data_IF_640219704276
#
_entry.id   IF_640219704276
#
_cell.length_a   1.000
_cell.length_b   1.000
_cell.length_c   1.000
_cell.angle_alpha   90.00
_cell.angle_beta   90.00
_cell.angle_gamma   90.00
#
_symmetry.space_group_name_H-M   'P 1'
#
loop_
_entity.id
_entity.type
_entity.pdbx_description
1 polymer ?
#
# COMPACT_ATOMS: atom_id res chain seq x y z
N UNK A 1 3.32 -2.60 -33.69
CA UNK A 1 2.37 -2.99 -33.20
C UNK A 1 2.41 -5.02 -32.71
N UNK A 2 2.98 -5.73 -33.54
CA UNK A 2 3.40 -7.31 -33.09
C UNK A 2 4.60 -7.32 -31.63
N UNK A 3 4.96 -6.39 -31.25
CA UNK A 3 6.11 -6.75 -30.32
C UNK A 3 5.08 -5.99 -29.00
N UNK A 4 4.13 -5.25 -29.22
CA UNK A 4 3.56 -4.66 -28.26
C UNK A 4 2.76 -5.59 -27.85
N UNK A 5 1.76 -6.33 -28.36
CA UNK A 5 0.63 -7.83 -28.54
C UNK A 5 1.32 -9.00 -27.82
N UNK A 6 2.75 -8.98 -28.16
CA UNK A 6 3.39 -10.57 -27.94
C UNK A 6 3.77 -9.72 -26.37
N UNK A 7 4.02 -8.66 -25.74
CA UNK A 7 4.45 -8.55 -24.51
C UNK A 7 3.14 -8.52 -23.68
N UNK A 8 2.62 -7.95 -24.69
CA UNK A 8 1.05 -8.03 -23.40
C UNK A 8 0.48 -9.59 -22.88
N UNK A 9 0.73 -10.53 -23.96
CA UNK A 9 0.35 -12.37 -23.75
C UNK A 9 1.49 -12.84 -22.98
N UNK A 10 2.49 -12.04 -22.57
CA UNK A 10 3.75 -12.84 -21.89
C UNK A 10 3.23 -12.14 -20.84
N UNK A 11 2.95 -11.07 -20.47
CA UNK A 11 2.59 -10.62 -19.31
C UNK A 11 0.84 -10.98 -18.36
N UNK A 12 0.48 -10.74 -19.69
CA UNK A 12 -0.99 -11.41 -19.28
C UNK A 12 -0.99 -13.21 -18.15
N UNK A 13 0.43 -13.97 -19.29
CA UNK A 13 0.02 -15.53 -18.77
C UNK A 13 0.78 -15.50 -17.27
N UNK A 14 1.76 -14.52 -16.94
CA UNK A 14 2.91 -14.47 -15.05
C UNK A 14 1.26 -13.80 -13.94
N UNK A 15 1.35 -14.56 -13.48
CA UNK A 15 0.00 -14.40 -12.65
C UNK A 15 1.05 -13.15 -11.13
N UNK A 16 2.35 -13.62 -11.23
CA UNK A 16 2.84 -12.40 -10.32
C UNK A 16 3.58 -11.17 -11.39
N UNK A 17 3.32 -11.13 -12.71
CA UNK A 17 3.89 -9.81 -13.56
C UNK A 17 3.14 -8.63 -13.06
N UNK A 18 3.54 -7.63 -13.15
CA UNK A 18 3.12 -6.05 -12.18
C UNK A 18 3.03 -6.21 -13.60
N UNK A 19 1.86 -5.12 -14.30
CA UNK A 19 1.28 -4.74 -15.24
C UNK A 19 2.13 -3.39 -15.28
N UNK A 20 2.54 -2.57 -16.10
CA UNK A 20 3.60 -1.41 -16.44
C UNK A 20 2.60 -0.71 -17.17
N UNK A 21 1.15 0.10 -17.03
CA UNK A 21 1.23 0.30 -18.20
C UNK A 21 1.26 1.88 -18.46
N UNK A 22 1.70 2.14 -20.17
CA UNK A 22 2.46 3.41 -20.67
C UNK A 22 1.36 4.81 -20.33
N UNK A 23 0.02 4.69 -20.00
CA UNK A 23 -0.81 5.77 -20.55
C UNK A 23 -0.33 6.76 -19.39
N UNK A 24 -0.62 8.52 -20.00
CA UNK A 24 -0.02 8.98 -19.26
C UNK A 24 -0.91 9.88 -17.82
N UNK A 25 -2.49 8.97 -18.03
CA UNK A 25 -3.28 9.67 -16.58
C UNK A 25 -2.51 8.74 -15.30
N UNK A 26 -1.97 7.82 -15.35
CA UNK A 26 -1.18 7.07 -14.50
C UNK A 26 -0.26 7.73 -14.09
N UNK A 27 1.08 8.77 -14.56
CA UNK A 27 2.15 9.15 -14.16
C UNK A 27 1.14 10.59 -13.48
N UNK A 28 0.16 11.22 -13.66
CA UNK A 28 -0.73 12.00 -12.89
C UNK A 28 -1.09 11.82 -11.78
N UNK A 29 -1.50 10.51 -11.76
CA UNK A 29 -2.20 10.28 -10.41
C UNK A 29 -0.85 9.68 -9.51
N UNK A 30 -0.45 9.17 -10.27
CA UNK A 30 1.14 9.06 -9.34
C UNK A 30 1.92 10.17 -8.53
N UNK A 31 1.95 11.30 -9.35
CA UNK A 31 2.60 12.18 -8.83
C UNK A 31 1.19 13.26 -7.73
N UNK A 32 0.55 13.25 -8.00
CA UNK A 32 -1.54 13.25 -7.23
C UNK A 32 -1.00 12.58 -5.53
N UNK A 33 -0.90 11.44 -5.80
CA UNK A 33 -0.91 10.65 -4.96
C UNK A 33 0.01 10.91 -3.90
N UNK A 34 1.58 11.31 -4.39
CA UNK A 34 2.34 11.23 -3.64
C UNK A 34 2.63 12.65 -3.19
N UNK A 35 2.26 13.62 -3.78
CA UNK A 35 2.04 15.37 -3.24
C UNK A 35 1.15 15.22 -2.44
N UNK A 36 -0.33 14.48 -2.71
CA UNK A 36 -1.26 14.24 -1.15
C UNK A 36 -0.81 13.66 -0.15
N UNK A 37 -0.32 12.67 -0.36
CA UNK A 37 0.92 12.13 1.22
C UNK A 37 1.55 12.92 1.68
N UNK A 38 2.92 13.07 0.50
CA UNK A 38 3.78 14.43 1.39
C UNK A 38 3.07 15.06 2.31
N UNK A 39 2.12 16.14 1.60
CA UNK A 39 1.68 17.48 1.70
C UNK A 39 0.98 17.12 3.02
N UNK A 40 0.15 15.30 3.04
CA UNK A 40 -0.49 15.43 4.56
C UNK A 40 0.62 15.45 5.51
N UNK A 41 1.30 14.77 5.60
CA UNK A 41 2.62 14.71 6.65
C UNK A 41 3.17 15.98 7.15
N UNK A 42 3.30 16.40 5.56
CA UNK A 42 4.37 18.07 6.23
C UNK A 42 3.27 18.44 6.60
N UNK A 43 1.53 18.80 6.71
CA UNK A 43 0.87 19.29 7.94
C UNK A 43 1.04 19.23 9.27
N UNK A 44 0.87 18.06 9.15
CA UNK A 44 1.41 17.46 10.68
C UNK A 44 2.75 18.28 11.43
N UNK A 45 3.96 18.32 10.39
CA UNK A 45 5.08 18.86 10.88
C UNK A 45 5.17 20.21 10.75
N UNK A 46 4.28 21.31 10.08
CA UNK A 46 4.33 22.85 10.03
C UNK A 46 3.76 22.53 11.34
N UNK A 47 2.66 22.01 11.75
CA UNK A 47 1.54 22.29 12.97
C UNK A 47 2.21 21.78 14.42
N UNK A 48 3.38 20.98 14.12
CA UNK A 48 4.38 20.45 15.32
C UNK A 48 3.30 19.39 16.03
N UNK A 49 2.01 18.62 15.14
CA UNK A 49 1.47 18.04 15.94
C UNK A 49 1.21 16.42 15.43
N UNK A 50 1.63 15.44 15.66
CA UNK A 50 1.79 14.13 15.06
C UNK A 50 0.27 13.81 14.79
N UNK A 51 -0.59 13.91 15.20
CA UNK A 51 -2.06 13.80 15.45
C UNK A 51 -3.01 14.12 13.80
N UNK A 52 -2.37 15.41 13.59
CA UNK A 52 -2.76 16.08 12.70
C UNK A 52 -2.20 15.52 11.47
N UNK A 53 -0.59 14.72 11.64
CA UNK A 53 -0.27 14.16 10.29
C UNK A 53 -0.72 12.50 10.11
N UNK A 54 -1.07 12.01 10.94
CA UNK A 54 -1.89 10.89 10.74
C UNK A 54 -3.37 11.27 10.53
N UNK A 55 -3.97 12.45 10.98
CA UNK A 55 -5.40 12.41 10.41
C UNK A 55 -4.96 12.81 8.85
N UNK A 56 -4.03 13.53 8.55
CA UNK A 56 -4.34 14.06 6.99
C UNK A 56 -3.98 12.92 6.08
N UNK A 57 -2.77 11.96 6.62
CA UNK A 57 -2.49 10.86 5.88
C UNK A 57 -3.78 9.71 5.71
N UNK A 58 -4.46 9.55 6.82
CA UNK A 58 -5.28 8.67 7.05
C UNK A 58 -6.20 9.14 6.00
N UNK A 59 -6.78 10.50 5.83
CA UNK A 59 -7.82 11.87 4.97
C UNK A 59 -7.63 11.15 3.60
N UNK A 60 -6.20 10.96 2.88
CA UNK A 60 -5.81 10.78 1.98
C UNK A 60 -5.66 9.39 1.23
N UNK A 61 -5.19 8.67 2.25
CA UNK A 61 -5.26 7.17 1.98
C UNK A 61 -5.88 6.33 2.26
N UNK A 62 -6.91 6.52 3.26
CA UNK A 62 -8.31 5.61 3.49
C UNK A 62 -8.98 5.07 2.44
N UNK A 63 -9.64 6.67 1.54
CA UNK A 63 -10.72 6.30 0.29
C UNK A 63 -9.95 5.60 -0.67
N UNK A 64 -8.67 5.44 -0.87
CA UNK A 64 -7.57 4.81 -1.62
C UNK A 64 -7.47 3.16 -1.37
N UNK A 65 -7.79 3.04 -0.06
CA UNK A 65 -7.86 1.25 0.62
C UNK A 65 -9.30 1.12 0.23
N UNK A 66 -10.37 1.90 0.64
CA UNK A 66 -11.68 1.89 -0.13
C UNK A 66 -11.83 0.90 -1.53
N UNK A 67 -11.28 2.05 -2.24
CA UNK A 67 -11.07 1.78 -3.85
C UNK A 67 -10.56 0.80 -4.18
N UNK A 68 -9.63 0.43 -3.64
CA UNK A 68 -8.52 -1.38 -3.78
C UNK A 68 -9.40 -2.09 -3.65
N UNK A 69 -10.28 -2.25 -2.15
CA UNK A 69 -10.79 -3.26 -1.68
C UNK A 69 -12.28 -3.09 -2.72
N UNK A 70 -12.80 -2.01 -3.16
CA UNK A 70 -13.80 -2.40 -4.02
C UNK A 70 -13.48 -2.60 -5.88
N UNK A 71 -11.92 -2.58 -5.85
CA UNK A 71 -11.39 -2.95 -7.09
C UNK A 71 -11.10 -4.66 -7.46
N UNK A 72 -9.97 -4.63 -5.84
CA UNK A 72 -9.94 -6.24 -6.07
C UNK A 72 -11.40 -7.23 -5.64
N UNK A 73 -12.43 -6.69 -4.73
CA UNK A 73 -13.50 -7.48 -4.66
C UNK A 73 -14.41 -7.46 -6.43
N UNK A 74 -14.25 -6.36 -7.43
CA UNK A 74 -14.89 -6.90 -8.13
C UNK A 74 -13.88 -7.41 -9.74
N UNK A 75 -12.87 -7.58 -9.09
CA UNK A 75 -11.90 -8.59 -9.73
C UNK A 75 -12.42 -9.60 -9.69
N UNK A 76 -12.33 -10.57 -8.16
CA UNK A 76 -13.00 -12.04 -7.89
C UNK A 76 -14.66 -12.08 -7.89
N UNK A 77 -15.56 -10.87 -8.21
CA UNK A 77 -17.06 -10.72 -8.03
C UNK A 77 -17.66 -10.01 -9.06
N UNK A 78 -17.45 -10.19 -10.19
CA UNK A 78 -17.53 -8.94 -11.18
C UNK A 78 -19.23 -8.89 -11.40
N UNK A 79 -19.78 -9.77 -11.03
CA UNK A 79 -21.38 -9.46 -10.92
C UNK A 79 -22.15 -9.07 -10.06
N UNK A 80 -21.69 -9.41 -8.57
CA UNK A 80 -22.01 -8.98 -7.42
C UNK A 80 -21.63 -7.94 -6.59
N UNK A 81 -22.08 -6.41 -6.89
CA UNK A 81 -22.52 -4.96 -6.80
C UNK A 81 -22.42 -5.21 -5.07
N UNK A 82 -22.92 -5.88 -4.36
CA UNK A 82 -23.05 -6.11 -3.07
C UNK A 82 -21.69 -6.62 -2.45
N UNK A 83 -21.16 -7.32 -3.12
CA UNK A 83 -19.74 -7.71 -2.37
C UNK A 83 -18.70 -7.24 -2.31
N UNK A 84 -18.54 -5.88 -3.90
CA UNK A 84 -17.63 -5.16 -3.88
C UNK A 84 -17.94 -4.12 -2.92
N UNK A 85 -19.09 -3.71 -2.79
CA UNK A 85 -19.26 -3.01 -1.69
C UNK A 85 -18.99 -3.10 -0.24
N UNK A 86 -18.93 -4.75 0.37
CA UNK A 86 -18.62 -4.91 1.47
C UNK A 86 -17.53 -4.35 1.64
N UNK A 87 -16.44 -5.71 0.59
CA UNK A 87 -14.86 -5.41 0.41
C UNK A 87 -14.54 -3.93 0.68
N UNK A 88 -15.15 -2.93 -0.15
CA UNK A 88 -15.16 -1.76 0.51
C UNK A 88 -14.62 -1.13 1.74
N UNK A 89 -16.03 -1.14 2.03
CA UNK A 89 -16.44 -0.85 3.61
C UNK A 89 -15.44 -1.65 4.39
N UNK A 90 -15.22 -2.94 4.35
CA UNK A 90 -14.13 -3.64 4.99
C UNK A 90 -13.01 -2.95 5.74
N UNK A 91 -12.15 -2.35 3.86
CA UNK A 91 -11.16 -2.29 3.76
C UNK A 91 -11.06 -0.44 4.42
N UNK A 92 -12.31 0.51 3.78
CA UNK A 92 -11.73 1.37 4.38
C UNK A 92 -11.91 1.91 5.65
N UNK A 93 -12.82 0.97 6.48
CA UNK A 93 -13.21 1.42 7.95
C UNK A 93 -11.59 0.73 8.93
N UNK A 94 -11.11 -0.22 8.32
CA UNK A 94 -10.17 -1.12 8.81
C UNK A 94 -9.29 -0.18 8.44
N UNK A 95 -8.78 0.84 7.38
CA UNK A 95 -7.48 1.87 7.37
C UNK A 95 -7.70 2.98 8.08
N UNK A 96 -9.09 3.75 8.01
CA UNK A 96 -9.29 4.99 9.27
C UNK A 96 -9.48 4.51 10.63
N UNK A 97 -9.07 3.12 11.14
CA UNK A 97 -8.70 2.95 12.11
C UNK A 97 -7.50 2.54 12.65
N UNK A 98 -6.53 3.70 12.04
CA UNK A 98 -5.74 4.11 11.62
C UNK A 98 -5.09 5.32 12.68
N UNK A 99 -6.50 6.10 12.66
CA UNK A 99 -6.50 7.18 13.56
C UNK A 99 -6.41 6.78 15.36
N UNK A 100 -6.60 5.70 15.54
CA UNK A 100 -6.86 5.51 16.79
C UNK A 100 -5.01 5.26 17.63
N UNK A 101 -4.17 5.62 16.51
CA UNK A 101 -2.88 5.49 16.62
C UNK A 101 -2.45 4.09 16.14
N UNK A 102 -1.33 3.54 17.28
CA UNK A 102 -0.66 2.28 16.94
C UNK A 102 -2.00 1.09 17.54
N UNK A 103 -2.58 1.55 18.53
CA UNK A 103 -3.76 0.59 18.97
C UNK A 103 -4.58 0.28 17.48
N UNK A 104 -5.25 1.47 16.89
CA UNK A 104 -5.67 1.36 15.46
C UNK A 104 -5.28 0.40 14.65
N UNK A 105 -4.14 -0.10 14.31
CA UNK A 105 -3.70 -1.33 13.84
C UNK A 105 -4.32 -2.26 13.87
N UNK A 106 -4.87 -2.97 14.79
CA UNK A 106 -5.76 -4.34 15.14
C UNK A 106 -7.21 -4.03 15.39
N UNK A 107 -7.25 -2.49 15.93
CA UNK A 107 -8.58 -2.37 16.04
C UNK A 107 -8.98 -2.20 14.18
N UNK A 108 -8.64 -1.59 13.63
CA UNK A 108 -8.61 -1.59 11.62
C UNK A 108 -9.22 -3.29 11.58
N UNK A 109 -8.09 -4.02 11.61
CA UNK A 109 -7.81 -5.32 11.19
C UNK A 109 -9.22 -6.14 12.08
N UNK A 110 -9.57 -5.69 13.22
CA UNK A 110 -10.73 -6.64 13.93
C UNK A 110 -12.07 -6.10 13.33
N UNK A 111 -12.40 -4.89 12.83
CA UNK A 111 -13.40 -4.04 12.35
C UNK A 111 -13.50 -4.24 10.83
N UNK A 112 -12.62 -4.73 10.04
CA UNK A 112 -13.11 -4.93 8.82
C UNK A 112 -13.04 -6.77 8.82
N UNK A 113 -12.32 -7.46 9.62
CA UNK A 113 -12.39 -8.81 9.49
C UNK A 113 -14.30 -9.01 10.57
N UNK A 114 -15.04 -8.13 11.28
CA UNK A 114 -16.38 -7.71 11.54
C UNK A 114 -17.29 -7.63 10.39
N UNK A 115 -17.03 -6.56 9.47
CA UNK A 115 -17.41 -6.08 8.50
C UNK A 115 -18.00 -7.47 7.48
N UNK A 116 -16.95 -8.01 7.77
CA UNK A 116 -17.00 -9.62 6.24
C UNK A 116 -17.67 -10.60 7.05
N UNK A 117 -17.59 -10.77 7.85
CA UNK A 117 -18.70 -12.19 8.76
C UNK A 117 -19.48 -11.24 8.66
N UNK A 118 -20.07 -10.03 9.01
CA UNK A 118 -21.27 -9.44 9.44
C UNK A 118 -22.28 -9.79 7.85
N UNK A 119 -21.28 -9.38 6.61
CA UNK A 119 -21.74 -9.50 5.37
C UNK A 119 -22.21 -11.32 5.21
N UNK A 120 -21.22 -12.01 5.40
CA UNK A 120 -21.57 -13.55 5.32
C UNK A 120 -23.08 -13.66 6.26
N UNK A 121 -22.88 -12.99 7.54
CA UNK A 121 -23.79 -13.72 7.50
C UNK A 121 -25.60 -13.32 7.25
N UNK A 122 -25.58 -12.09 6.67
CA UNK A 122 -26.56 -11.72 6.00
C UNK A 122 -26.51 -12.42 4.51
N UNK A 123 -25.29 -12.33 3.67
CA UNK A 123 -25.88 -12.94 2.50
C UNK A 123 -25.90 -14.54 2.27
N UNK A 124 -27.29 -15.12 1.66
CA UNK A 124 -27.47 -15.92 1.79
C UNK A 124 -27.53 -16.69 0.43
N UNK A 125 -27.01 -15.96 -0.34
CA UNK A 125 -27.48 -16.02 -1.86
C UNK A 125 -25.76 -16.82 -2.64
N UNK A 126 -24.66 -17.18 -2.20
CA UNK A 126 -23.65 -17.73 -2.73
C UNK A 126 -23.66 -19.19 -3.46
N UNK A 127 -23.38 -19.41 -4.08
CA UNK A 127 -23.26 -20.79 -5.13
C UNK A 127 -21.58 -21.19 -4.29
N UNK A 128 -21.33 -20.34 -3.70
CA UNK A 128 -19.56 -20.97 -2.83
C UNK A 128 -19.99 -21.41 -1.82
N UNK A 129 -18.63 -22.48 -1.52
CA UNK A 129 -18.80 -22.38 0.49
C UNK A 129 -18.27 -21.26 1.03
N UNK A 130 -18.61 -21.05 2.13
CA UNK A 130 -18.96 -19.76 3.20
C UNK A 130 -17.04 -19.39 3.35
N UNK A 131 -16.17 -20.55 3.94
CA UNK A 131 -15.06 -20.34 4.31
C UNK A 131 -14.01 -19.98 2.93
N UNK A 132 -14.70 -20.06 1.49
CA UNK A 132 -13.97 -20.27 -0.11
C UNK A 132 -14.35 -18.32 0.17
N UNK A 133 -15.72 -18.23 0.48
CA UNK A 133 -16.26 -16.84 0.11
C UNK A 133 -15.17 -15.66 0.98
N UNK A 134 -15.23 -16.16 2.39
CA UNK A 134 -14.01 -15.24 3.37
C UNK A 134 -13.15 -15.12 3.31
N UNK A 135 -11.88 -16.48 2.82
CA UNK A 135 -10.71 -16.49 2.21
C UNK A 135 -10.76 -15.04 1.13
N UNK A 136 -11.45 -15.37 0.41
CA UNK A 136 -11.39 -14.14 -1.31
C UNK A 136 -11.91 -12.82 -0.80
N UNK A 137 -12.58 -12.65 0.58
CA UNK A 137 -13.31 -11.40 1.03
C UNK A 137 -11.80 -10.81 1.90
N UNK A 138 -11.42 -11.54 2.92
CA UNK A 138 -10.08 -11.50 3.57
C UNK A 138 -9.14 -10.85 2.89
N UNK A 139 -8.59 -11.85 1.66
CA UNK A 139 -7.26 -11.03 0.74
C UNK A 139 -8.18 -9.89 -0.01
N UNK A 140 -9.06 -9.50 0.06
CA UNK A 140 -9.41 -8.32 -0.93
C UNK A 140 -9.39 -6.72 -0.38
N UNK A 141 -9.63 -7.02 1.01
CA UNK A 141 -9.67 -6.31 2.27
C UNK A 141 -8.79 -5.65 3.36
N UNK A 142 -8.68 -6.96 3.78
CA UNK A 142 -7.48 -6.49 4.79
C UNK A 142 -5.93 -6.38 4.92
N UNK A 143 -5.03 -6.69 3.98
CA UNK A 143 -4.27 -6.68 3.60
C UNK A 143 -4.39 -4.97 3.55
N UNK A 144 -4.69 -4.39 2.55
CA UNK A 144 -5.19 -2.69 2.15
C UNK A 144 -5.27 -2.28 3.68
N UNK A 145 -6.54 -2.61 3.93
CA UNK A 145 -6.77 -1.86 5.27
C UNK A 145 -5.25 -1.69 6.73
N UNK A 146 -4.86 -2.99 6.74
CA UNK A 146 -3.36 -3.05 7.54
C UNK A 146 -2.32 -2.01 7.21
N UNK A 147 -2.41 -2.28 6.13
CA UNK A 147 -1.12 -0.97 5.31
C UNK A 147 -1.58 -0.10 5.35
N UNK A 148 -2.55 0.83 5.29
CA UNK A 148 -3.09 2.15 5.47
C UNK A 148 -3.20 2.56 6.93
N UNK A 149 -3.69 1.64 7.65
CA UNK A 149 -3.78 2.49 8.90
C UNK A 149 -2.20 2.63 9.81
N UNK A 150 -1.37 1.20 9.26
CA UNK A 150 -0.23 1.42 9.38
C UNK A 150 0.26 2.51 9.16
N UNK A 151 0.62 3.44 7.77
CA UNK A 151 0.78 4.44 7.76
C UNK A 151 0.47 5.69 8.38
N UNK A 152 -0.65 5.49 8.61
CA UNK A 152 -1.71 6.45 9.57
C UNK A 152 -0.68 6.86 10.96
N UNK A 153 -0.95 5.51 11.42
CA UNK A 153 -0.31 5.19 12.90
C UNK A 153 1.42 5.80 12.93
N UNK A 154 1.71 5.28 12.04
CA UNK A 154 3.41 5.91 12.05
C UNK A 154 3.63 7.27 12.54
N UNK A 155 2.24 8.28 12.01
CA UNK A 155 2.62 9.91 12.21
C UNK A 155 2.67 9.83 14.02
N UNK A 156 1.96 8.71 14.74
CA UNK A 156 1.43 8.75 16.56
C UNK A 156 3.06 8.36 17.02
N UNK A 157 3.77 7.72 15.87
CA UNK A 157 5.13 6.91 16.03
C UNK A 157 6.15 8.52 16.00
N UNK A 158 6.41 8.88 15.33
CA UNK A 158 6.94 9.90 14.39
C UNK A 158 6.54 10.70 13.43
N UNK A 159 6.43 11.57 12.87
CA UNK A 159 6.17 12.53 11.68
C UNK A 159 7.16 12.39 10.89
N UNK A 160 8.38 11.95 11.70
CA UNK A 160 9.76 11.85 10.87
C UNK A 160 9.68 10.34 10.38
N UNK A 161 9.44 9.28 10.88
CA UNK A 161 9.11 7.94 10.93
C UNK A 161 8.10 7.66 9.71
N UNK A 162 7.03 8.53 9.81
CA UNK A 162 5.68 8.45 8.46
C UNK A 162 6.71 8.95 7.26
N UNK A 163 6.90 10.24 7.20
CA UNK A 163 7.80 11.09 5.51
C UNK A 163 9.03 10.10 5.37
N UNK A 164 9.73 9.52 5.95
CA UNK A 164 10.84 8.45 5.71
C UNK A 164 10.36 7.54 5.30
N UNK A 165 8.95 6.72 5.20
CA UNK A 165 8.52 5.80 4.69
C UNK A 165 7.99 6.22 3.33
N UNK A 166 7.03 7.25 3.62
CA UNK A 166 6.84 7.45 2.00
C UNK A 166 7.56 8.34 1.29
N UNK A 167 8.63 9.25 1.64
CA UNK A 167 9.69 9.60 0.08
C UNK A 167 10.73 8.21 -0.25
N UNK A 168 10.89 7.25 1.01
CA UNK A 168 11.27 5.57 0.44
C UNK A 168 10.41 4.78 -0.57
N UNK A 169 9.39 4.92 -0.46
CA UNK A 169 8.75 3.86 -1.31
C UNK A 169 8.16 4.88 -2.55
N UNK A 170 8.12 5.97 -2.32
CA UNK A 170 7.75 7.17 -3.54
C UNK A 170 9.01 7.10 -4.45
N UNK A 171 10.11 6.90 -4.21
CA UNK A 171 11.54 7.05 -4.56
C UNK A 171 11.47 5.43 -5.63
N UNK A 172 11.27 4.21 -4.92
CA UNK A 172 11.21 3.50 -5.30
C UNK A 172 10.09 3.20 -6.42
N UNK A 173 9.10 3.56 -6.32
CA UNK A 173 7.64 3.57 -7.08
C UNK A 173 8.23 4.41 -8.70
N UNK A 174 8.82 5.58 -8.45
CA UNK A 174 9.30 6.10 -9.23
C UNK A 174 10.04 5.57 -9.92
N UNK A 175 11.26 4.97 -9.63
CA UNK A 175 12.43 4.78 -10.55
C UNK A 175 12.19 3.09 -11.00
N UNK A 176 11.07 2.33 -10.38
CA UNK A 176 10.50 1.01 -11.04
C UNK A 176 9.72 1.51 -11.57
N UNK A 177 8.92 2.60 -12.22
CA UNK A 177 7.73 3.02 -13.00
C UNK A 177 8.85 3.82 -14.46
N UNK A 178 10.02 4.50 -14.38
CA UNK A 178 10.36 5.09 -14.87
C UNK A 178 11.27 4.11 -15.86
N UNK A 179 12.08 3.50 -15.28
CA UNK A 179 12.57 1.99 -15.99
C UNK A 179 12.00 1.09 -16.61
N UNK A 180 11.25 0.83 -15.58
CA UNK A 180 10.49 -0.51 -15.93
C UNK A 180 8.87 -0.30 -16.67
N UNK A 181 8.89 1.01 -16.80
CA UNK A 181 7.67 1.20 -18.07
C UNK A 181 8.30 0.71 -19.55
N UNK A 182 9.35 1.08 -19.85
CA UNK A 182 10.05 0.69 -21.12
C UNK A 182 11.06 -0.28 -21.62
N UNK A 183 11.12 -1.56 -20.64
CA UNK A 183 11.96 -2.13 -20.22
C UNK A 183 11.28 -3.66 -20.99
N UNK A 184 12.02 -4.31 -21.32
CA UNK A 184 11.67 -5.77 -21.61
C UNK A 184 12.10 -7.09 -21.01
N UNK A 185 12.64 -6.63 -19.71
CA UNK A 185 12.59 -7.09 -18.24
C UNK A 185 12.53 -7.16 -16.89
N UNK A 186 11.83 -8.00 -16.65
CA UNK A 186 10.99 -7.57 -15.16
C UNK A 186 11.75 -7.33 -14.32
N UNK A 187 13.30 -7.13 -14.02
CA UNK A 187 13.99 -6.73 -13.20
C UNK A 187 14.66 -5.47 -13.53
N UNK A 188 14.24 -4.80 -14.42
CA UNK A 188 14.80 -3.54 -14.53
C UNK A 188 14.40 -2.59 -13.44
N UNK A 189 13.08 -2.50 -13.99
CA UNK A 189 12.00 -1.81 -12.79
C UNK A 189 12.43 -1.79 -11.51
N UNK A 190 12.46 -2.85 -10.58
CA UNK A 190 12.58 -3.25 -9.61
C UNK A 190 13.82 -2.86 -9.22
N UNK A 191 15.02 -3.32 -9.98
CA UNK A 191 16.02 -2.62 -9.64
C UNK A 191 16.32 -1.06 -9.64
N UNK A 192 16.17 -0.84 -10.46
CA UNK A 192 15.95 0.97 -10.42
C UNK A 192 15.45 1.57 -9.57
N UNK A 193 13.86 0.94 -9.37
CA UNK A 193 13.41 1.16 -8.00
C UNK A 193 14.34 1.72 -6.44
N UNK A 194 15.04 0.34 -6.71
CA UNK A 194 16.09 0.34 -5.42
C UNK A 194 17.21 1.02 -5.66
N UNK A 195 18.02 1.65 -6.52
CA UNK A 195 19.12 2.60 -6.62
C UNK A 195 18.36 3.99 -6.29
N UNK A 196 16.64 4.01 -6.62
CA UNK A 196 16.29 5.76 -6.40
C UNK A 196 15.99 5.39 -4.74
N UNK A 197 15.23 4.45 -4.30
CA UNK A 197 15.16 4.22 -2.73
C UNK A 197 16.57 4.61 -2.64
N UNK A 198 18.04 4.22 -2.68
CA UNK A 198 18.94 4.21 -1.96
C UNK A 198 19.50 5.83 -2.01
N UNK A 199 19.52 6.28 -3.51
CA UNK A 199 19.70 8.07 -3.35
C UNK A 199 18.68 8.79 -2.34
N UNK A 200 17.64 8.28 -2.02
CA UNK A 200 16.66 8.73 -1.12
C UNK A 200 16.93 8.45 0.74
N UNK A 201 17.31 7.19 0.43
CA UNK A 201 17.90 6.78 1.93
C UNK A 201 19.02 7.15 2.51
N UNK A 202 20.04 7.99 1.48
CA UNK A 202 21.60 8.45 1.88
C UNK A 202 21.37 9.96 1.95
N UNK A 203 20.54 10.63 1.10
CA UNK A 203 19.97 12.19 1.80
C UNK A 203 19.41 11.72 3.22
N UNK A 204 18.51 10.65 3.74
CA UNK A 204 18.00 10.97 4.87
C UNK A 204 19.03 10.48 5.84
N UNK A 205 19.85 9.84 5.55
CA UNK A 205 20.46 9.40 6.15
C UNK A 205 21.99 10.69 6.84
N UNK A 206 21.75 11.59 5.51
CA UNK A 206 22.33 13.57 5.94
C UNK A 206 21.49 13.89 6.88
N UNK A 207 20.57 13.95 6.90
CA UNK A 207 19.10 14.53 7.54
C UNK A 207 18.66 14.27 8.88
N UNK A 208 18.61 13.34 9.18
CA UNK A 208 18.73 12.24 10.39
C UNK A 208 17.27 12.45 10.96
N UNK A 209 16.01 12.58 10.39
CA UNK A 209 14.99 12.89 10.80
C UNK A 209 14.20 11.95 11.93
N UNK A 210 13.89 12.47 13.18
CA UNK A 210 13.69 11.71 14.31
C UNK A 210 12.69 10.94 13.87
N UNK A 211 12.54 9.78 14.61
CA UNK A 211 13.74 9.23 15.87
C UNK A 211 14.92 8.64 15.00
N UNK A 212 15.03 8.81 14.01
CA UNK A 212 16.10 7.99 13.67
C UNK A 212 17.21 8.80 13.95
N UNK A 213 18.90 7.57 13.94
CA UNK A 213 19.56 8.01 13.79
C UNK A 213 20.37 7.90 12.47
N UNK A 214 21.74 7.56 12.35
CA UNK A 214 22.51 7.45 10.99
C UNK A 214 22.47 5.61 11.19
N UNK A 215 22.05 4.20 12.08
CA UNK A 215 22.45 3.21 11.60
C UNK A 215 21.15 2.99 11.77
N UNK A 216 20.02 3.77 12.15
CA UNK A 216 18.56 2.83 12.63
C UNK A 216 18.10 3.44 10.79
N UNK A 217 18.39 4.64 10.24
CA UNK A 217 17.72 5.11 9.15
C UNK A 217 18.17 4.14 7.78
N UNK A 218 19.26 3.41 8.16
CA UNK A 218 19.83 2.70 7.14
C UNK A 218 18.98 1.18 6.86
N UNK A 219 18.95 0.98 8.16
CA UNK A 219 18.60 -0.70 8.59
C UNK A 219 16.61 0.00 8.00
N UNK A 220 16.42 0.46 8.53
CA UNK A 220 14.89 1.03 7.47
C UNK A 220 14.76 1.53 6.23
N UNK A 221 16.22 1.66 5.93
CA UNK A 221 15.89 1.85 4.18
C UNK A 221 15.80 0.87 3.70
N UNK A 222 17.00 -0.24 4.19
CA UNK A 222 17.01 -2.22 3.69
C UNK A 222 15.64 -2.39 3.71
N UNK A 223 15.06 -2.36 5.04
CA UNK A 223 13.83 -3.27 5.34
C UNK A 223 12.88 -2.37 4.04
N UNK A 224 12.91 -1.33 3.97
CA UNK A 224 12.02 -0.99 2.71
C UNK A 224 12.39 -1.26 1.46
N UNK A 225 13.40 -1.17 1.15
CA UNK A 225 14.03 -2.20 -0.23
C UNK A 225 13.47 -3.61 -0.44
N UNK A 226 13.67 -3.84 0.69
CA UNK A 226 13.03 -5.59 1.18
C UNK A 226 11.32 -5.70 0.46
N UNK A 227 10.80 -4.56 1.41
CA UNK A 227 9.40 -4.83 1.34
C UNK A 227 8.35 -3.84 0.01
N UNK A 228 9.15 -3.42 -0.23
CA UNK A 228 8.19 -2.74 -1.56
C UNK A 228 8.21 -3.80 -2.97
N UNK A 229 9.38 -4.63 -3.54
CA UNK A 229 9.26 -5.14 -4.54
C UNK A 229 8.50 -6.52 -3.72
N UNK A 230 8.40 -7.07 -2.71
CA UNK A 230 7.77 -8.06 -2.31
C UNK A 230 6.13 -7.84 -1.92
N UNK A 231 5.70 -6.46 -1.92
CA UNK A 231 4.46 -5.97 -1.60
C UNK A 231 4.01 -5.75 -2.66
N UNK A 232 4.60 -5.45 -3.85
CA UNK A 232 4.20 -5.97 -5.33
C UNK A 232 3.72 -7.29 -5.81
N UNK A 233 4.58 -7.94 -5.97
CA UNK A 233 4.44 -9.52 -5.49
C UNK A 233 3.26 -9.54 -4.75
N UNK A 234 3.12 -9.33 -3.77
CA UNK A 234 2.31 -9.94 -2.91
C UNK A 234 0.49 -9.49 -3.22
N UNK A 235 0.35 -7.60 -3.93
CA UNK A 235 -0.66 -7.24 -4.49
C UNK A 235 -1.22 -7.64 -5.45
N UNK A 236 -0.14 -8.52 -6.34
CA UNK A 236 -0.22 -9.32 -7.62
C UNK A 236 -0.90 -10.53 -7.40
N UNK A 237 -0.61 -11.19 -5.92
CA UNK A 237 -0.97 -12.91 -5.54
C UNK A 237 -2.82 -12.53 -4.70
N UNK A 238 -3.14 -10.82 -4.67
CA UNK A 238 -4.51 -10.80 -4.00
C UNK A 238 -5.57 -10.69 -5.04
N UNK A 239 -5.01 -10.70 -6.01
CA UNK A 239 -5.46 -10.65 -7.77
C UNK A 239 -6.03 -12.04 -7.99
N UNK A 240 -7.16 -12.21 -8.74
CA UNK A 240 -7.21 -13.79 -9.98
C UNK A 240 -6.37 -13.67 -10.73
N UNK A 241 -5.94 -12.62 -11.46
CA UNK A 241 -5.06 -12.90 -12.49
C UNK A 241 -3.90 -11.72 -11.76
N UNK A 242 -2.86 -11.10 -11.57
CA UNK A 242 -1.63 -10.57 -11.67
C UNK A 242 -2.08 -9.27 -12.58
N UNK A 243 -2.40 -9.29 -13.67
CA UNK A 243 -2.62 -7.86 -14.16
C UNK A 243 -3.89 -7.84 -14.44
N UNK A 244 -5.21 -8.01 -13.42
CA UNK A 244 -6.77 -7.58 -13.28
C UNK A 244 -6.41 -6.32 -13.07
N UNK A 245 -7.16 -5.40 -13.40
CA UNK A 245 -7.68 -3.78 -13.23
C UNK A 245 -7.71 -3.54 -11.75
N UNK A 246 -6.69 -3.28 -10.88
CA UNK A 246 -6.69 -2.53 -9.45
C UNK A 246 -5.98 -1.67 -9.38
N UNK A 247 -5.89 -0.67 -9.94
CA UNK A 247 -5.12 0.94 -10.61
C UNK A 247 -5.00 1.49 -8.37
N UNK A 248 -6.15 1.42 -7.63
CA UNK A 248 -5.86 2.07 -6.49
C UNK A 248 -5.03 0.98 -5.55
N UNK A 249 -5.01 -0.78 -5.86
CA UNK A 249 -4.35 -1.82 -5.64
C UNK A 249 -3.05 -1.46 -5.61
N UNK A 250 -2.51 -1.23 -6.86
CA UNK A 250 -1.20 -0.97 -7.35
C UNK A 250 -0.65 0.94 -6.84
N UNK A 251 -1.07 1.61 -5.84
CA UNK A 251 -0.52 2.55 -5.41
C UNK A 251 -0.62 2.52 -3.57
N UNK A 252 -0.79 1.35 -3.38
CA UNK A 252 -0.59 0.82 -2.14
C UNK A 252 0.05 -0.23 -2.14
N UNK A 253 0.64 -1.28 -3.26
CA UNK A 253 1.22 -2.25 -3.41
C UNK A 253 2.90 -2.19 -2.43
N UNK A 254 3.20 -1.37 -2.65
CA UNK A 254 4.16 -1.35 -2.06
C UNK A 254 4.31 -0.83 -0.75
N UNK A 255 3.32 -0.28 -0.05
CA UNK A 255 3.37 -0.13 1.19
C UNK A 255 2.30 -1.44 1.93
N UNK A 256 2.33 -2.23 1.25
CA UNK A 256 1.59 -3.85 1.94
C UNK A 256 2.08 -4.38 2.79
N UNK A 257 3.31 -4.43 2.63
CA UNK A 257 4.58 -4.98 3.36
C UNK A 257 5.12 -3.97 4.19
N UNK A 258 5.76 -2.97 3.65
CA UNK A 258 6.48 -1.56 4.30
C UNK A 258 5.85 -0.88 5.28
N UNK A 259 4.77 -0.31 5.44
CA UNK A 259 3.75 -0.04 6.09
C UNK A 259 3.82 -0.33 7.72
N UNK A 260 3.10 -1.91 7.55
CA UNK A 260 3.35 -2.58 8.68
C UNK A 260 4.86 -3.02 9.47
N UNK A 261 5.42 -3.13 8.77
CA UNK A 261 6.87 -3.73 9.23
C UNK A 261 7.37 -2.59 9.61
N UNK A 262 7.61 -1.48 8.84
CA UNK A 262 8.16 -0.16 9.73
C UNK A 262 7.49 0.27 10.51
N UNK A 263 6.43 0.19 11.00
CA UNK A 263 5.73 0.20 11.97
C UNK A 263 6.29 -0.25 13.51
N UNK A 264 5.97 -1.68 13.01
CA UNK A 264 6.63 -2.08 14.25
C UNK A 264 8.21 -1.93 14.56
N UNK A 265 8.72 -1.92 13.47
CA UNK A 265 10.00 -1.72 13.88
C UNK A 265 10.42 0.10 14.22
N UNK A 266 9.69 0.64 14.43
CA UNK A 266 9.38 2.18 14.16
C UNK A 266 9.33 1.74 16.33
N UNK A 267 7.88 1.08 16.84
CA UNK A 267 7.91 0.99 18.13
C UNK A 267 8.92 0.95 18.45
N UNK A 268 9.52 -0.42 18.12
CA UNK A 268 10.85 -1.20 18.71
C UNK A 268 11.48 -0.24 19.35
N UNK A 269 11.97 0.74 17.92
CA UNK A 269 12.79 1.68 18.38
C UNK A 269 12.85 2.89 19.37
N UNK A 270 11.63 3.02 19.52
CA UNK A 270 11.03 4.32 20.54
C UNK A 270 10.53 3.62 21.71
N UNK A 271 10.81 2.42 21.92
CA UNK A 271 10.63 1.53 23.31
C UNK A 271 12.03 1.69 24.20
N UNK A 272 13.12 1.76 23.31
CA UNK A 272 14.68 1.90 23.67
C UNK A 272 15.01 2.64 24.33
N UNK A 273 14.74 3.82 24.09
CA UNK A 273 14.64 5.03 24.57
C UNK A 273 14.05 5.70 25.81
#
# INVERSE_FOLDING_TARGET
MQRARARETRWANNRFAVPYPTDGPKITFGVLWFIGLVGAAALGAYADNATVSSVAVAAVASPIAGLAGLQTGNAWFPRQSATRGWTAAAAYLGAVAGLAGTWGVPIGFLLGLIVLIFYLMLYRGHNRPPLELFDVLARSALPVAVAVASLAALGSVGIGAQISLILLVSAYEAGDFVVGSGSSNAFEGPMAGLVSLGAVAFLLFLIQPAPFDDQSILLFAVVAGICCPLGQVLASALLPRGNDWAPALRRLDSYLLAAPIWLILALQLTAVE
#
